data_IF_541704859277
#
_entry.id   IF_541704859277
#
_cell.length_a   1.000
_cell.length_b   1.000
_cell.length_c   1.000
_cell.angle_alpha   90.00
_cell.angle_beta   90.00
_cell.angle_gamma   90.00
#
_symmetry.space_group_name_H-M   'P 1'
#
loop_
_entity.id
_entity.type
_entity.pdbx_description
1 polymer ?
#
# COMPACT_ATOMS: atom_id res chain seq x y z
N UNK A 1 36.55 4.92 -5.24
CA UNK A 1 38.34 4.58 -4.71
C UNK A 1 38.38 3.64 -4.12
N UNK A 2 38.01 3.54 -3.01
CA UNK A 2 38.03 2.67 -2.22
C UNK A 2 37.95 1.29 -2.19
N UNK A 3 37.45 0.45 -3.31
CA UNK A 3 37.35 -0.91 -4.02
C UNK A 3 38.75 -0.74 -4.39
N UNK A 4 39.31 0.15 -5.22
CA UNK A 4 39.92 -0.01 -6.13
C UNK A 4 41.66 -0.57 -5.37
N UNK A 5 41.58 0.41 -3.82
CA UNK A 5 42.58 0.65 -3.39
C UNK A 5 42.71 -1.18 -2.49
N UNK A 6 41.38 -1.27 -1.90
CA UNK A 6 41.55 -2.69 -1.56
C UNK A 6 41.76 -3.91 -2.22
N UNK A 7 41.42 -3.88 -3.85
CA UNK A 7 42.03 -4.90 -4.66
C UNK A 7 43.14 -4.41 -5.39
N UNK A 8 44.16 -3.53 -5.28
CA UNK A 8 45.37 -3.42 -5.10
C UNK A 8 46.54 -3.81 -3.98
N UNK A 9 45.73 -3.61 -2.93
CA UNK A 9 46.39 -4.58 -1.70
C UNK A 9 46.39 -5.62 -1.63
N UNK A 10 45.06 -6.43 -1.57
CA UNK A 10 44.99 -7.92 -1.97
C UNK A 10 45.71 -8.87 -2.99
N UNK A 11 45.70 -7.57 -4.23
CA UNK A 11 46.63 -8.16 -5.02
C UNK A 11 48.45 -8.29 -4.63
N UNK A 12 48.55 -7.43 -3.67
CA UNK A 12 50.36 -7.22 -3.29
C UNK A 12 50.21 -8.08 -2.22
N UNK A 13 49.53 -8.30 -1.15
CA UNK A 13 49.58 -9.42 -0.33
C UNK A 13 49.64 -10.90 -0.91
N UNK A 14 49.03 -11.25 -1.79
CA UNK A 14 49.20 -12.28 -2.36
C UNK A 14 49.92 -12.52 -3.35
N UNK A 15 50.87 -11.76 -3.62
CA UNK A 15 52.21 -11.52 -4.19
C UNK A 15 53.20 -12.21 -3.56
N UNK A 16 52.95 -12.55 -1.94
CA UNK A 16 53.90 -12.28 -0.85
C UNK A 16 54.04 -14.05 -0.91
N UNK A 17 55.05 -14.65 -0.19
CA UNK A 17 55.34 -15.90 -0.37
C UNK A 17 54.09 -16.72 0.65
N UNK A 18 53.88 -17.96 0.48
CA UNK A 18 52.68 -18.87 1.39
C UNK A 18 53.36 -18.39 2.77
N UNK A 19 54.30 -18.80 3.07
CA UNK A 19 54.88 -18.63 4.67
C UNK A 19 54.72 -17.05 5.17
N UNK A 20 54.27 -16.19 4.75
CA UNK A 20 54.44 -14.50 5.43
C UNK A 20 53.16 -14.64 5.46
N UNK A 21 53.40 -14.17 7.24
CA UNK A 21 52.33 -13.82 8.09
C UNK A 21 50.87 -13.13 7.26
N UNK A 22 51.51 -11.93 6.61
CA UNK A 22 50.16 -10.82 6.16
C UNK A 22 49.63 -11.62 5.08
N UNK A 23 50.10 -12.48 4.16
CA UNK A 23 49.06 -13.25 3.59
C UNK A 23 48.50 -14.46 4.24
N UNK A 24 48.99 -14.79 5.53
CA UNK A 24 48.22 -15.83 6.13
C UNK A 24 47.11 -15.07 6.87
N UNK A 25 47.25 -14.25 7.40
CA UNK A 25 46.23 -13.17 8.01
C UNK A 25 45.10 -13.25 6.97
N UNK A 26 45.23 -12.64 5.61
CA UNK A 26 44.68 -12.54 4.75
C UNK A 26 43.60 -14.10 4.30
N UNK A 27 44.29 -15.01 4.13
CA UNK A 27 43.83 -15.97 3.76
C UNK A 27 42.86 -16.57 4.49
N UNK A 28 42.96 -16.23 6.15
CA UNK A 28 42.18 -16.73 7.30
C UNK A 28 41.07 -15.72 7.03
N UNK A 29 41.29 -14.84 6.82
CA UNK A 29 39.72 -13.21 6.13
C UNK A 29 39.04 -14.08 5.40
N UNK A 30 39.65 -14.75 4.19
CA UNK A 30 39.00 -15.17 3.31
C UNK A 30 38.13 -16.18 3.85
N UNK A 31 38.65 -17.88 4.63
CA UNK A 31 38.28 -18.73 5.20
C UNK A 31 36.78 -18.33 6.05
N UNK A 32 36.40 -17.10 5.98
CA UNK A 32 35.26 -16.82 6.49
C UNK A 32 34.21 -16.66 5.77
N UNK A 33 34.37 -16.19 5.03
CA UNK A 33 33.67 -16.19 3.29
C UNK A 33 33.47 -17.21 3.18
N UNK A 34 34.38 -18.15 2.88
CA UNK A 34 34.84 -19.43 2.08
C UNK A 34 33.40 -20.33 2.98
N UNK A 35 33.48 -20.37 4.58
CA UNK A 35 32.80 -21.36 5.57
C UNK A 35 31.24 -20.84 5.08
N UNK A 36 30.71 -19.80 4.89
CA UNK A 36 29.99 -18.91 5.04
C UNK A 36 29.26 -19.80 3.52
N UNK A 37 29.94 -19.34 1.73
CA UNK A 37 29.18 -19.87 0.81
C UNK A 37 28.68 -21.02 1.04
N UNK A 38 30.15 -22.37 1.67
CA UNK A 38 30.20 -23.66 1.91
C UNK A 38 28.79 -24.07 2.78
N UNK A 39 28.04 -23.03 3.27
CA UNK A 39 26.88 -23.19 3.96
C UNK A 39 25.58 -23.14 3.07
N UNK A 40 26.26 -22.97 1.66
CA UNK A 40 24.41 -22.91 0.10
C UNK A 40 24.84 -23.22 -0.57
N UNK A 41 26.10 -23.69 -1.18
CA UNK A 41 27.01 -24.62 -1.89
C UNK A 41 27.76 -25.38 -1.83
N UNK A 42 26.75 -26.82 -2.04
CA UNK A 42 27.87 -28.06 -1.08
C UNK A 42 28.48 -28.52 -2.35
N UNK A 43 28.98 -28.28 -3.23
CA UNK A 43 30.10 -29.06 -3.94
C UNK A 43 30.98 -27.50 -4.43
N UNK A 44 31.64 -27.41 -3.73
CA UNK A 44 32.52 -25.96 -3.44
C UNK A 44 34.06 -26.73 -3.43
N UNK A 45 34.91 -26.31 -4.54
CA UNK A 45 36.64 -26.49 -4.53
C UNK A 45 37.21 -26.22 -3.23
N UNK A 46 38.29 -27.12 -2.99
CA UNK A 46 38.67 -26.78 -1.51
C UNK A 46 39.62 -25.23 -1.37
N UNK A 47 39.42 -24.48 -0.30
CA UNK A 47 40.25 -23.04 -0.49
C UNK A 47 41.27 -22.68 -0.74
N UNK A 48 42.17 -23.59 -0.61
CA UNK A 48 43.64 -24.14 -1.52
C UNK A 48 43.59 -23.53 -2.78
N UNK A 49 42.42 -24.24 -3.68
CA UNK A 49 42.27 -24.30 -5.04
C UNK A 49 41.60 -22.94 -5.81
N UNK A 50 40.80 -22.53 -4.56
CA UNK A 50 40.19 -21.08 -4.69
C UNK A 50 41.73 -20.04 -4.55
N UNK A 51 42.05 -19.83 -3.05
CA UNK A 51 43.39 -19.16 -3.31
C UNK A 51 44.12 -18.78 -3.97
N UNK A 52 44.87 -19.93 -4.75
CA UNK A 52 45.36 -20.22 -6.06
C UNK A 52 44.99 -19.39 -6.89
N UNK A 53 43.47 -19.27 -7.33
CA UNK A 53 42.91 -18.69 -8.77
C UNK A 53 42.35 -16.93 -8.24
N UNK A 54 42.43 -17.11 -6.89
CA UNK A 54 41.94 -15.59 -7.09
C UNK A 54 42.77 -14.27 -7.00
N UNK A 55 44.30 -14.43 -7.11
CA UNK A 55 45.10 -13.45 -7.73
C UNK A 55 44.77 -12.90 -9.53
N UNK A 56 44.38 -13.77 -10.00
CA UNK A 56 44.08 -13.93 -11.14
C UNK A 56 42.47 -13.52 -11.49
N UNK A 57 41.70 -14.18 -10.56
CA UNK A 57 40.21 -13.18 -10.40
C UNK A 57 40.17 -11.72 -10.51
N UNK A 58 41.24 -11.37 -9.11
CA UNK A 58 40.88 -10.57 -9.07
C UNK A 58 41.49 -8.96 -9.90
N UNK A 59 42.57 -9.72 -10.59
CA UNK A 59 43.50 -8.89 -11.81
C UNK A 59 42.28 -8.98 -13.06
N UNK A 60 41.10 -9.57 -13.42
CA UNK A 60 40.15 -9.93 -14.34
C UNK A 60 38.97 -9.77 -13.61
N UNK A 61 38.87 -8.81 -12.83
CA UNK A 61 37.66 -8.14 -12.51
C UNK A 61 37.73 -6.35 -13.08
N UNK A 62 36.49 -6.50 -14.02
CA UNK A 62 36.25 -4.86 -13.90
C UNK A 62 35.35 -4.25 -12.98
N UNK A 63 35.88 -2.70 -12.57
CA UNK A 63 35.44 -1.89 -11.55
C UNK A 63 34.77 -0.73 -12.66
N UNK A 64 33.48 -0.61 -12.42
CA UNK A 64 32.44 0.09 -13.13
C UNK A 64 31.89 1.40 -12.64
N UNK A 65 31.89 1.99 -12.73
CA UNK A 65 30.84 3.41 -12.25
C UNK A 65 29.68 3.86 -12.98
N UNK A 66 28.82 3.85 -12.62
CA UNK A 66 27.94 4.16 -13.14
C UNK A 66 26.87 5.12 -12.33
N UNK A 67 27.32 6.18 -13.04
CA UNK A 67 26.47 7.22 -12.52
C UNK A 67 25.95 7.94 -13.86
N UNK A 68 24.74 8.64 -13.41
CA UNK A 68 23.62 9.08 -14.93
C UNK A 68 23.93 10.58 -15.13
N UNK A 69 25.30 10.95 -14.92
CA UNK A 69 25.56 12.46 -15.44
C UNK A 69 25.20 12.37 -17.22
N UNK A 70 24.25 12.40 -17.84
CA UNK A 70 24.62 12.60 -19.24
C UNK A 70 23.11 11.68 -20.15
N UNK A 71 22.23 11.50 -19.12
CA UNK A 71 20.82 10.56 -19.65
C UNK A 71 20.95 9.36 -20.11
N UNK A 72 22.11 8.57 -20.27
CA UNK A 72 22.43 7.55 -20.61
C UNK A 72 23.45 6.33 -19.40
N UNK A 73 22.68 5.29 -19.05
CA UNK A 73 23.49 4.49 -17.97
C UNK A 73 24.29 3.80 -19.47
N UNK A 74 26.13 3.33 -18.58
CA UNK A 74 26.82 2.82 -19.63
C UNK A 74 25.90 1.60 -19.72
N UNK A 75 26.09 0.84 -20.79
CA UNK A 75 25.66 -0.77 -21.10
C UNK A 75 27.24 -1.29 -20.82
N UNK A 76 27.60 -2.38 -19.53
CA UNK A 76 28.83 -3.17 -19.51
C UNK A 76 28.53 -4.39 -20.61
N UNK A 77 29.92 -4.24 -21.08
CA UNK A 77 30.14 -5.46 -22.02
C UNK A 77 30.40 -6.29 -20.78
N UNK A 78 29.58 -7.00 -20.88
CA UNK A 78 29.46 -8.82 -19.82
C UNK A 78 30.74 -9.78 -20.17
N UNK A 79 30.63 -9.70 -21.09
CA UNK A 79 31.83 -10.61 -22.25
C UNK A 79 33.25 -9.99 -22.29
N UNK A 80 33.35 -8.54 -22.18
CA UNK A 80 34.87 -7.76 -21.70
C UNK A 80 36.17 -8.86 -20.59
N UNK A 81 35.33 -8.95 -19.56
CA UNK A 81 35.80 -9.47 -18.41
C UNK A 81 35.24 -10.52 -17.30
N UNK A 82 35.92 -11.20 -16.59
CA UNK A 82 35.63 -12.09 -16.17
C UNK A 82 34.63 -12.33 -15.08
N UNK A 83 35.18 -11.02 -14.32
CA UNK A 83 34.05 -10.35 -13.37
C UNK A 83 33.53 -8.57 -13.21
N UNK A 84 32.34 -8.35 -12.32
CA UNK A 84 32.62 -6.77 -13.00
C UNK A 84 32.20 -6.67 -11.77
N UNK A 85 32.42 -5.53 -11.23
CA UNK A 85 31.55 -4.64 -9.80
C UNK A 85 31.30 -3.01 -10.13
N UNK A 86 29.96 -3.35 -9.95
CA UNK A 86 29.13 -2.16 -10.38
C UNK A 86 29.25 -0.94 -9.43
N UNK A 87 29.36 0.27 -9.52
CA UNK A 87 29.43 0.72 -8.02
C UNK A 87 28.29 2.06 -8.74
N UNK A 88 27.16 2.15 -8.09
CA UNK A 88 25.97 3.08 -9.03
C UNK A 88 25.35 3.48 -7.89
N UNK A 89 24.96 4.78 -8.20
CA UNK A 89 23.86 5.58 -6.99
C UNK A 89 22.09 5.38 -7.56
N UNK A 90 21.86 6.11 -7.56
CA UNK A 90 19.69 5.94 -8.31
C UNK A 90 19.60 5.80 -9.10
N UNK A 91 20.30 5.52 -10.17
CA UNK A 91 20.50 5.91 -11.71
C UNK A 91 20.14 3.92 -11.59
N UNK A 92 21.28 2.52 -10.91
CA UNK A 92 20.63 1.69 -11.06
C UNK A 92 19.29 0.82 -9.97
N UNK A 93 18.64 2.38 -9.44
CA UNK A 93 17.42 1.64 -8.86
C UNK A 93 16.74 1.23 -9.68
N UNK A 94 16.14 1.20 -10.97
CA UNK A 94 15.35 1.36 -11.31
C UNK A 94 15.88 -0.04 -13.22
N UNK A 95 15.26 -0.90 -13.58
CA UNK A 95 15.29 -1.38 -15.05
C UNK A 95 16.80 -2.16 -15.48
N UNK A 96 17.93 -1.28 -14.44
CA UNK A 96 19.12 -1.75 -14.70
C UNK A 96 18.99 -3.78 -14.45
N UNK A 97 19.29 -3.94 -15.80
CA UNK A 97 19.49 -5.62 -15.18
C UNK A 97 20.98 -6.11 -15.25
N UNK A 98 21.32 -6.88 -14.12
CA UNK A 98 22.96 -7.44 -14.21
C UNK A 98 22.82 -9.15 -14.58
N UNK A 99 22.84 -9.46 -15.55
CA UNK A 99 23.71 -10.64 -15.60
C UNK A 99 25.19 -11.42 -14.78
N UNK A 100 24.44 -12.36 -14.59
CA UNK A 100 25.61 -13.22 -13.64
C UNK A 100 25.37 -12.23 -11.89
N UNK A 101 24.64 -11.48 -11.68
CA UNK A 101 24.28 -11.04 -10.34
C UNK A 101 24.51 -11.78 -9.22
N UNK A 102 26.07 -11.95 -8.42
CA UNK A 102 25.99 -13.38 -7.14
C UNK A 102 25.82 -12.10 -5.39
N UNK A 103 26.52 -10.83 -5.53
CA UNK A 103 26.87 -10.27 -4.24
C UNK A 103 26.02 -8.88 -4.81
N UNK A 104 25.46 -8.30 -3.93
CA UNK A 104 24.61 -6.98 -3.74
C UNK A 104 24.81 -6.63 -2.80
N UNK A 105 25.20 -5.13 -2.17
CA UNK A 105 25.41 -4.09 -1.15
C UNK A 105 25.01 -2.85 -1.10
N UNK A 106 23.66 -3.18 -0.17
CA UNK A 106 23.04 -1.99 -0.55
C UNK A 106 22.85 -1.33 0.93
N UNK A 107 23.85 -0.33 1.36
CA UNK A 107 24.08 0.04 2.53
C UNK A 107 22.46 1.06 3.21
N UNK A 108 22.21 1.89 2.63
CA UNK A 108 21.45 2.69 3.02
C UNK A 108 19.99 2.12 3.34
N UNK A 109 19.22 2.58 4.13
CA UNK A 109 18.14 2.59 4.09
C UNK A 109 17.37 2.11 3.20
N UNK A 110 15.81 1.73 3.31
CA UNK A 110 14.83 1.67 2.42
C UNK A 110 14.68 3.35 2.37
N UNK A 111 14.60 4.44 1.80
CA UNK A 111 14.26 5.48 1.77
C UNK A 111 13.05 5.52 1.41
N UNK A 112 12.09 6.11 2.44
CA UNK A 112 10.18 5.77 2.21
C UNK A 112 10.08 4.28 2.28
N UNK A 113 9.10 3.97 3.42
CA UNK A 113 8.55 2.47 3.32
C UNK A 113 7.53 2.19 2.84
N UNK A 114 7.74 2.21 1.48
CA UNK A 114 6.51 2.41 0.62
C UNK A 114 7.10 1.09 -0.01
N UNK A 115 6.11 -0.19 -0.04
CA UNK A 115 6.29 -1.83 -0.67
C UNK A 115 6.70 -1.76 -1.93
N UNK A 116 5.80 -0.70 -3.04
CA UNK A 116 6.67 -0.81 -4.46
C UNK A 116 7.86 0.09 -4.81
N UNK A 117 8.28 0.89 -3.53
CA UNK A 117 9.22 1.18 -3.55
C UNK A 117 10.82 0.14 -3.36
N UNK A 118 10.10 -0.76 -2.13
CA UNK A 118 10.26 -1.96 -2.10
C UNK A 118 10.91 -3.22 -2.81
N UNK A 119 9.95 -3.44 -3.55
CA UNK A 119 9.51 -4.18 -4.58
C UNK A 119 10.35 -3.92 -6.04
N UNK A 120 10.41 -2.77 -6.40
CA UNK A 120 10.53 -1.85 -7.71
C UNK A 120 12.40 -1.85 -7.07
N UNK A 121 12.88 -1.42 -5.60
CA UNK A 121 14.37 -1.79 -5.76
C UNK A 121 14.48 -3.25 -5.47
N UNK A 122 13.94 -4.37 -5.10
CA UNK A 122 14.24 -5.45 -4.80
C UNK A 122 14.54 -6.49 -6.90
N UNK A 123 13.89 -5.83 -7.69
CA UNK A 123 13.96 -5.86 -8.85
C UNK A 123 14.88 -5.59 -10.09
N UNK A 124 16.50 -5.39 -9.01
CA UNK A 124 17.54 -5.95 -9.50
C UNK A 124 18.44 -7.05 -9.64
N UNK A 125 17.46 -7.90 -8.57
CA UNK A 125 17.63 -9.32 -7.82
C UNK A 125 17.22 -10.36 -9.45
N UNK A 126 16.75 -10.19 -9.97
CA UNK A 126 15.64 -11.36 -10.97
C UNK A 126 15.92 -12.33 -10.58
N UNK A 127 15.49 -13.49 -11.28
CA UNK A 127 14.92 -14.66 -11.32
C UNK A 127 16.87 -15.37 -11.45
N UNK A 128 16.50 -16.05 -10.34
CA UNK A 128 18.49 -16.38 -9.57
C UNK A 128 18.44 -18.28 -9.46
N UNK A 129 17.80 -18.22 -9.32
CA UNK A 129 17.31 -20.15 -8.76
C UNK A 129 18.23 -20.85 -8.94
N UNK A 130 19.00 -21.14 -10.47
CA UNK A 130 19.84 -22.07 -10.97
C UNK A 130 21.04 -22.14 -9.84
N UNK A 131 21.39 -20.62 -8.89
CA UNK A 131 22.49 -20.00 -8.57
C UNK A 131 22.31 -19.64 -7.22
N UNK A 132 20.79 -19.68 -6.57
CA UNK A 132 20.82 -18.78 -5.69
C UNK A 132 21.46 -19.32 -4.57
N UNK A 133 22.83 -20.28 -4.25
CA UNK A 133 23.75 -20.75 -3.43
C UNK A 133 24.56 -19.52 -3.27
N UNK A 134 24.86 -19.04 -4.48
CA UNK A 134 25.83 -18.41 -4.48
C UNK A 134 25.92 -16.74 -4.42
N UNK A 135 24.27 -16.31 -4.35
CA UNK A 135 23.91 -14.96 -3.86
C UNK A 135 23.89 -14.51 -2.90
N UNK A 136 24.29 -13.54 -2.11
CA UNK A 136 24.88 -12.74 -1.07
C UNK A 136 24.32 -11.20 -1.00
N UNK A 137 23.44 -11.05 -0.30
CA UNK A 137 22.67 -9.44 -0.09
C UNK A 137 23.22 -8.74 1.28
N UNK A 138 23.90 -8.11 1.25
CA UNK A 138 24.05 -7.43 2.44
C UNK A 138 23.36 -5.70 2.57
N UNK A 139 22.24 -5.75 3.42
CA UNK A 139 21.44 -5.08 3.23
C UNK A 139 21.85 -4.00 5.01
N UNK A 140 21.41 -2.95 5.37
CA UNK A 140 21.12 -2.14 6.68
C UNK A 140 19.61 -2.60 7.33
N UNK A 141 19.86 -2.71 8.38
CA UNK A 141 18.93 -3.47 9.21
C UNK A 141 17.46 -3.33 9.17
N UNK A 142 17.56 -2.12 8.92
CA UNK A 142 16.11 -1.72 8.73
C UNK A 142 15.58 -2.21 6.47
N UNK A 143 16.19 -2.23 6.07
CA UNK A 143 16.56 -2.86 4.63
C UNK A 143 16.05 -4.39 4.86
N UNK A 144 16.59 -5.56 6.12
CA UNK A 144 16.06 -6.66 6.28
C UNK A 144 15.32 -7.03 6.58
N UNK A 145 14.56 -6.14 7.41
CA UNK A 145 13.65 -6.38 8.52
C UNK A 145 12.11 -5.94 7.55
N UNK A 146 12.27 -5.10 6.79
CA UNK A 146 11.47 -4.46 5.80
C UNK A 146 11.27 -5.65 4.69
N UNK A 147 11.84 -6.03 4.06
CA UNK A 147 11.77 -7.05 2.98
C UNK A 147 11.80 -8.66 3.54
N UNK A 148 12.08 -8.74 4.83
CA UNK A 148 11.37 -9.92 5.94
C UNK A 148 10.14 -9.58 5.89
N UNK A 149 9.60 -8.84 6.35
CA UNK A 149 7.80 -8.69 6.97
C UNK A 149 7.27 -8.30 5.28
N UNK A 150 7.57 -7.98 4.71
CA UNK A 150 6.56 -8.17 2.82
C UNK A 150 6.73 -9.54 2.59
N UNK A 151 7.86 -10.46 2.80
CA UNK A 151 7.66 -12.11 2.31
C UNK A 151 6.81 -12.24 3.09
N UNK A 152 6.73 -12.41 4.38
CA UNK A 152 5.67 -12.90 5.71
C UNK A 152 4.50 -12.75 5.02
N UNK A 153 4.44 -11.63 4.67
CA UNK A 153 3.04 -11.06 4.63
C UNK A 153 2.47 -11.39 2.77
N UNK A 154 3.00 -11.60 2.05
CA UNK A 154 2.51 -11.94 1.17
C UNK A 154 2.05 -13.31 1.16
N UNK A 155 3.20 -14.36 2.32
CA UNK A 155 2.79 -15.65 2.08
C UNK A 155 1.52 -16.04 2.70
N UNK A 156 1.19 -15.15 3.74
CA UNK A 156 -0.19 -15.02 4.27
C UNK A 156 -1.11 -14.98 3.54
N UNK A 157 -1.13 -14.15 2.90
CA UNK A 157 -2.30 -13.73 1.58
C UNK A 157 -2.67 -14.58 0.95
N UNK A 158 -1.65 -15.18 0.07
CA UNK A 158 -1.33 -16.42 -0.62
C UNK A 158 -1.92 -17.51 0.05
N UNK A 159 -1.30 -17.75 1.03
CA UNK A 159 -2.28 -18.84 1.79
C UNK A 159 -4.00 -18.75 2.18
N UNK A 160 -4.36 -18.02 3.06
CA UNK A 160 -5.60 -17.41 2.88
C UNK A 160 -6.15 -17.63 1.70
N UNK A 161 -6.08 -16.66 0.69
CA UNK A 161 -6.30 -16.93 -0.78
C UNK A 161 -6.50 -18.50 -1.36
N UNK A 162 -5.45 -19.28 -1.04
CA UNK A 162 -5.57 -20.77 -1.17
C UNK A 162 -6.52 -21.39 -0.29
N UNK A 163 -6.62 -21.37 0.91
CA UNK A 163 -7.45 -21.64 1.85
C UNK A 163 -9.16 -21.05 1.58
N UNK A 164 -8.82 -19.99 0.84
CA UNK A 164 -10.39 -19.36 0.55
C UNK A 164 -11.32 -20.51 -0.46
N UNK A 165 -10.00 -19.72 -1.79
CA UNK A 165 -10.12 -20.90 -3.26
C UNK A 165 -10.69 -22.52 -2.73
N UNK A 166 -10.53 -23.29 -2.01
CA UNK A 166 -10.41 -24.52 -1.76
C UNK A 166 -12.24 -24.41 -1.12
N UNK A 167 -12.79 -23.36 -0.56
CA UNK A 167 -14.52 -23.17 -0.25
C UNK A 167 -15.09 -23.19 -1.39
N UNK A 168 -14.92 -22.68 -2.71
CA UNK A 168 -15.60 -22.68 -3.83
C UNK A 168 -16.32 -21.24 -3.50
N UNK A 169 -16.15 -20.67 -2.83
CA UNK A 169 -16.96 -18.87 -2.42
C UNK A 169 -16.37 -18.10 -3.27
N UNK A 170 -17.41 -17.05 -3.84
CA UNK A 170 -16.74 -16.03 -4.24
C UNK A 170 -15.49 -14.78 -3.59
N UNK A 171 -15.05 -14.03 -4.56
CA UNK A 171 -13.68 -13.49 -3.59
C UNK A 171 -14.37 -12.18 -2.95
N UNK A 172 -15.49 -12.04 -3.25
CA UNK A 172 -16.69 -11.06 -2.16
C UNK A 172 -15.86 -11.11 -0.68
N UNK A 173 -16.62 -12.76 -0.74
CA UNK A 173 -16.46 -13.76 0.45
C UNK A 173 -15.53 -12.98 1.11
N UNK A 174 -14.16 -13.75 0.50
CA UNK A 174 -13.33 -13.60 0.82
C UNK A 174 -12.57 -12.01 1.50
N UNK A 175 -13.00 -11.11 0.97
CA UNK A 175 -12.68 -9.63 1.31
C UNK A 175 -13.10 -9.15 2.58
N UNK A 176 -14.42 -10.17 2.72
CA UNK A 176 -14.88 -9.82 3.81
C UNK A 176 -14.24 -10.78 4.28
N UNK A 177 -13.88 -11.69 4.65
CA UNK A 177 -13.37 -12.74 6.03
C UNK A 177 -12.13 -12.05 5.97
N UNK A 178 -11.17 -11.85 4.90
CA UNK A 178 -10.07 -11.17 5.50
C UNK A 178 -9.90 -9.83 6.42
N UNK A 179 -11.04 -9.02 6.29
CA UNK A 179 -11.20 -7.65 6.99
C UNK A 179 -11.37 -8.33 8.20
N UNK A 180 -12.34 -9.46 8.52
CA UNK A 180 -12.82 -9.95 9.58
C UNK A 180 -11.90 -10.56 10.35
N UNK A 181 -11.10 -11.35 9.78
CA UNK A 181 -10.16 -12.28 10.39
C UNK A 181 -8.80 -11.03 10.87
N UNK A 182 -9.33 -10.61 10.27
CA UNK A 182 -7.93 -8.86 10.94
C UNK A 182 -8.61 -8.32 11.92
N UNK A 183 -9.94 -9.03 11.98
CA UNK A 183 -10.74 -7.99 13.20
C UNK A 183 -10.50 -8.70 14.37
N UNK A 184 -10.39 -9.93 14.77
CA UNK A 184 -10.37 -10.84 15.51
C UNK A 184 -8.75 -11.32 16.05
N UNK A 185 -7.99 -10.54 15.75
CA UNK A 185 -6.20 -11.02 15.78
C UNK A 185 -5.61 -9.45 15.80
N UNK A 186 -5.14 -9.34 17.51
CA UNK A 186 -4.69 -8.32 17.45
C UNK A 186 -3.27 -8.15 17.04
N UNK A 187 -2.98 -8.59 16.68
CA UNK A 187 -1.10 -8.94 16.38
C UNK A 187 -0.34 -8.90 14.87
N UNK A 188 -1.58 -8.65 14.10
CA UNK A 188 -1.17 -8.13 12.43
C UNK A 188 -0.93 -7.28 11.75
N UNK A 189 -0.56 -6.37 12.57
CA UNK A 189 -0.39 -5.05 12.13
C UNK A 189 0.65 -4.32 11.11
N UNK A 190 1.46 -5.55 10.67
CA UNK A 190 2.38 -5.33 9.53
C UNK A 190 1.91 -5.75 8.16
N UNK A 191 0.54 -6.16 8.18
CA UNK A 191 0.41 -6.98 7.06
C UNK A 191 -0.15 -5.92 5.56
N UNK A 192 -0.66 -4.64 6.05
CA UNK A 192 -1.27 -4.09 5.11
C UNK A 192 -0.81 -2.96 4.26
N UNK A 193 0.65 -2.62 5.12
CA UNK A 193 1.11 -1.32 5.18
C UNK A 193 1.70 -0.42 4.08
N UNK A 194 1.45 -1.28 2.98
CA UNK A 194 2.95 -0.86 2.03
C UNK A 194 2.30 -0.37 0.49
N UNK A 195 1.56 -0.89 0.22
CA UNK A 195 0.60 0.04 -1.42
C UNK A 195 -0.86 0.14 -1.36
N UNK A 196 -1.43 -0.01 -0.43
CA UNK A 196 -2.80 0.67 -0.35
C UNK A 196 -2.87 1.70 0.19
N UNK A 197 -1.68 2.46 0.56
CA UNK A 197 -2.02 3.69 1.52
C UNK A 197 -1.47 4.81 1.47
N UNK A 198 -1.73 4.99 -0.12
CA UNK A 198 -1.30 6.12 -1.02
C UNK A 198 -1.69 7.23 -0.73
N UNK A 199 -3.09 6.74 -0.61
CA UNK A 199 -4.64 8.05 -0.36
C UNK A 199 -4.93 7.94 1.30
N UNK A 200 -3.96 8.51 2.41
CA UNK A 200 -4.70 8.32 3.32
C UNK A 200 -5.54 9.56 3.64
N UNK A 201 -6.99 8.96 3.99
CA UNK A 201 -8.07 9.94 4.11
C UNK A 201 -7.76 10.91 5.37
N UNK A 202 -7.59 12.11 5.79
CA UNK A 202 -7.41 13.17 6.74
C UNK A 202 -7.40 14.52 6.48
N UNK A 203 -9.15 14.61 7.77
CA UNK A 203 -9.74 15.84 7.71
C UNK A 203 -10.28 15.56 6.02
N UNK A 204 -10.68 14.61 5.42
CA UNK A 204 -11.41 14.26 3.47
C UNK A 204 -12.30 13.82 3.98
N UNK A 205 -13.41 13.77 2.58
CA UNK A 205 -14.39 12.48 2.64
C UNK A 205 -14.04 11.46 1.50
N UNK A 206 -14.39 10.57 1.71
CA UNK A 206 -14.16 9.16 1.00
C UNK A 206 -15.34 9.01 0.12
N UNK A 207 -15.39 9.39 -1.25
CA UNK A 207 -16.69 9.10 -2.23
C UNK A 207 -16.56 8.46 -3.04
N UNK A 208 -17.25 7.59 -3.60
CA UNK A 208 -17.45 6.36 -4.61
C UNK A 208 -17.65 7.50 -5.57
N UNK A 209 -17.39 7.26 -7.34
CA UNK A 209 -17.36 7.87 -8.25
C UNK A 209 -18.53 7.45 -8.88
N UNK A 210 -18.93 5.57 -8.81
CA UNK A 210 -19.90 5.45 -9.93
C UNK A 210 -20.27 4.09 -8.61
N UNK A 211 -21.54 4.02 -7.98
CA UNK A 211 -22.09 3.09 -6.85
C UNK A 211 -22.81 2.66 -7.56
N UNK A 212 -22.97 2.15 -9.17
CA UNK A 212 -24.10 2.02 -9.84
C UNK A 212 -23.73 0.87 -10.98
N UNK A 213 -22.32 0.40 -11.25
CA UNK A 213 -21.52 -0.25 -12.07
C UNK A 213 -22.36 -1.87 -12.54
N UNK A 214 -22.87 -2.39 -11.40
CA UNK A 214 -23.45 -3.51 -11.66
C UNK A 214 -24.85 -3.46 -10.91
N UNK A 215 -25.70 -4.05 -11.73
CA UNK A 215 -27.23 -4.02 -11.12
C UNK A 215 -27.14 -5.39 -10.14
N UNK A 216 -26.49 -6.50 -9.91
CA UNK A 216 -26.08 -7.19 -8.73
C UNK A 216 -25.83 -6.66 -7.37
N UNK A 217 -24.49 -5.59 -8.03
CA UNK A 217 -24.24 -5.05 -6.62
C UNK A 217 -25.05 -3.94 -5.91
N UNK A 218 -25.48 -3.48 -7.13
CA UNK A 218 -26.66 -2.12 -6.32
C UNK A 218 -27.73 -2.99 -5.55
N UNK A 219 -28.54 -3.85 -6.68
CA UNK A 219 -29.62 -4.45 -5.71
C UNK A 219 -28.85 -5.26 -3.89
N UNK A 220 -27.95 -5.49 -4.11
CA UNK A 220 -26.75 -6.28 -2.61
C UNK A 220 -27.08 -5.14 -1.92
N UNK A 221 -26.12 -3.97 -2.64
CA UNK A 221 -26.00 -2.86 -1.22
C UNK A 221 -27.49 -2.32 -1.06
N UNK A 222 -28.47 -2.29 -1.77
CA UNK A 222 -29.82 -2.13 -1.04
C UNK A 222 -30.64 -2.92 -0.39
N UNK A 223 -30.25 -4.19 -0.15
CA UNK A 223 -30.60 -4.48 1.03
C UNK A 223 -29.06 -4.78 2.20
N UNK A 224 -28.20 -4.64 1.96
CA UNK A 224 -27.37 -4.06 3.47
C UNK A 224 -27.77 -2.69 3.70
N UNK A 225 -27.93 -2.00 2.99
CA UNK A 225 -28.31 -0.24 3.75
C UNK A 225 -29.49 -0.57 4.47
N UNK A 226 -30.75 -1.09 3.89
CA UNK A 226 -31.71 -1.08 4.38
C UNK A 226 -31.76 -2.25 5.48
N UNK A 227 -31.09 -2.98 6.00
CA UNK A 227 -30.91 -4.01 6.89
C UNK A 227 -30.17 -3.52 8.12
N UNK A 228 -29.45 -2.21 7.70
CA UNK A 228 -28.83 -1.48 8.34
C UNK A 228 -29.36 -0.44 9.21
N UNK A 229 -29.61 0.23 7.85
CA UNK A 229 -30.76 1.48 8.93
C UNK A 229 -31.52 1.01 9.97
N UNK A 230 -32.40 -0.06 9.36
CA UNK A 230 -33.44 -0.73 10.30
C UNK A 230 -32.58 -1.05 12.04
N UNK A 231 -31.09 -1.34 11.83
CA UNK A 231 -30.63 -1.26 13.12
C UNK A 231 -30.88 -0.15 14.44
N UNK A 232 -30.97 0.98 13.54
CA UNK A 232 -30.61 2.78 14.14
C UNK A 232 -31.60 3.03 14.55
N UNK A 233 -31.51 3.78 15.45
CA UNK A 233 -32.61 4.57 15.81
C UNK A 233 -32.10 5.96 15.70
N UNK A 234 -32.71 6.31 14.39
CA UNK A 234 -32.45 7.55 13.57
C UNK A 234 -33.62 8.18 14.44
N UNK A 235 -32.76 9.90 13.68
CA UNK A 235 -33.81 11.41 14.70
C UNK A 235 -33.88 12.20 13.73
N UNK A 236 -34.44 12.94 13.38
CA UNK A 236 -34.31 14.24 12.30
C UNK A 236 -33.50 15.19 12.89
N UNK A 237 -32.64 15.76 12.16
CA UNK A 237 -31.27 16.75 12.41
C UNK A 237 -31.89 17.55 12.46
N UNK A 238 -32.15 19.26 13.34
CA UNK A 238 -32.65 20.48 13.33
C UNK A 238 -32.20 20.84 12.66
N UNK A 239 -33.09 21.83 12.03
CA UNK A 239 -32.66 22.90 10.78
C UNK A 239 -33.91 24.12 10.62
N UNK A 240 -33.06 25.07 9.53
CA UNK A 240 -34.23 26.13 9.42
C UNK A 240 -35.35 25.62 8.46
N UNK A 241 -36.22 26.09 8.85
CA UNK A 241 -37.61 26.03 8.42
C UNK A 241 -38.27 25.72 6.97
N UNK A 242 -36.65 26.56 6.33
CA UNK A 242 -36.89 26.81 4.86
C UNK A 242 -36.11 25.66 4.27
N UNK A 243 -35.68 24.05 4.92
CA UNK A 243 -35.19 23.62 4.39
C UNK A 243 -36.49 22.63 3.61
N UNK A 244 -36.04 22.27 2.21
CA UNK A 244 -36.57 21.35 1.49
C UNK A 244 -36.51 20.19 2.08
N UNK A 245 -37.61 18.94 1.55
CA UNK A 245 -37.18 17.69 1.49
C UNK A 245 -35.53 16.98 1.03
N UNK A 246 -35.41 17.59 0.65
CA UNK A 246 -33.89 17.16 0.06
C UNK A 246 -32.52 17.53 1.19
N UNK A 247 -32.89 18.38 1.80
CA UNK A 247 -32.12 19.11 3.09
C UNK A 247 -32.93 18.64 4.22
N UNK A 248 -33.60 17.62 4.17
CA UNK A 248 -33.89 17.33 5.41
C UNK A 248 -33.19 15.91 5.94
N UNK A 249 -32.76 15.60 6.67
CA UNK A 249 -31.85 14.49 6.97
C UNK A 249 -31.90 13.93 8.59
N UNK A 250 -31.99 12.42 8.82
CA UNK A 250 -31.48 12.12 9.84
C UNK A 250 -30.30 11.46 10.28
N UNK A 251 -30.19 11.02 11.62
CA UNK A 251 -29.18 11.14 12.15
C UNK A 251 -29.11 10.00 13.43
N UNK A 252 -27.93 9.36 13.54
CA UNK A 252 -28.04 8.53 14.38
C UNK A 252 -26.32 8.56 15.30
N UNK A 253 -26.65 9.01 16.41
CA UNK A 253 -25.10 9.49 16.73
C UNK A 253 -24.62 8.11 17.89
N UNK A 254 -23.03 7.95 18.01
CA UNK A 254 -22.85 7.25 19.10
C UNK A 254 -22.50 5.71 18.46
N UNK A 255 -22.91 5.68 17.28
CA UNK A 255 -22.80 4.02 16.90
C UNK A 255 -21.85 3.80 16.43
N UNK A 256 -21.67 2.14 16.86
CA UNK A 256 -20.67 1.21 17.47
C UNK A 256 -19.94 1.48 16.20
N UNK A 257 -18.36 1.84 16.09
CA UNK A 257 -17.86 1.84 14.40
C UNK A 257 -17.75 0.52 14.55
N UNK A 258 -17.12 -0.41 14.82
CA UNK A 258 -17.31 -1.78 15.12
C UNK A 258 -18.64 -2.53 14.53
N UNK A 259 -19.69 -2.28 14.58
CA UNK A 259 -20.77 -3.01 14.06
C UNK A 259 -20.84 -1.72 12.39
N UNK A 260 -21.15 -0.60 12.79
CA UNK A 260 -20.34 0.16 11.32
C UNK A 260 -19.76 -0.73 10.26
N UNK A 261 -18.68 -1.31 10.32
CA UNK A 261 -17.79 -1.60 9.79
C UNK A 261 -17.53 -2.81 9.07
N UNK A 262 -18.30 -3.82 10.19
CA UNK A 262 -18.88 -4.92 9.98
C UNK A 262 -20.10 -5.60 9.44
N UNK A 263 -21.22 -4.64 9.75
CA UNK A 263 -22.51 -4.66 9.19
C UNK A 263 -22.71 -4.15 8.22
N UNK A 264 -22.14 -3.14 8.02
CA UNK A 264 -22.02 -1.95 6.31
C UNK A 264 -20.82 -1.75 5.59
N UNK A 265 -19.92 -1.55 6.10
CA UNK A 265 -18.85 -0.97 5.18
C UNK A 265 -18.21 -2.44 4.54
N UNK A 266 -18.01 -3.21 5.49
CA UNK A 266 -16.94 -4.54 4.63
C UNK A 266 -18.25 -5.40 3.83
N UNK A 267 -19.34 -5.28 3.85
CA UNK A 267 -20.51 -6.13 3.25
C UNK A 267 -21.17 -5.13 1.37
N UNK A 268 -20.68 -3.93 1.71
CA UNK A 268 -20.72 -2.98 0.49
C UNK A 268 -20.02 -3.26 -0.51
N UNK A 269 -20.74 -3.81 -1.97
CA UNK A 269 -20.08 -3.76 -3.30
C UNK A 269 -19.76 -3.03 -3.78
N UNK A 270 -18.62 -2.66 -3.57
CA UNK A 270 -17.71 -1.57 -4.77
C UNK A 270 -16.90 -2.58 -5.73
N UNK A 271 -17.15 -2.21 -7.13
CA UNK A 271 -16.87 -3.03 -8.20
C UNK A 271 -16.34 -1.97 -8.83
N UNK A 272 -16.08 -0.66 -9.19
CA UNK A 272 -15.76 -0.01 -10.20
C UNK A 272 -13.62 -0.43 -9.38
N UNK A 273 -12.64 -0.15 -10.37
CA UNK A 273 -11.23 -0.07 -9.81
C UNK A 273 -10.73 0.64 -8.50
N UNK A 274 -11.23 1.29 -9.36
CA UNK A 274 -10.47 2.86 -8.61
C UNK A 274 -11.18 3.27 -7.38
N UNK A 275 -12.48 3.01 -7.24
CA UNK A 275 -13.39 3.16 -6.07
C UNK A 275 -13.06 2.54 -5.40
N UNK A 276 -12.99 0.86 -5.56
CA UNK A 276 -12.52 -0.04 -4.96
C UNK A 276 -11.61 0.04 -4.03
N UNK A 277 -10.03 0.48 -4.62
CA UNK A 277 -8.93 0.57 -4.26
C UNK A 277 -8.83 1.77 -3.12
N UNK A 278 -9.24 2.74 -3.50
CA UNK A 278 -9.76 3.43 -2.51
C UNK A 278 -10.71 3.17 -1.25
N UNK A 279 -11.82 2.74 -1.57
CA UNK A 279 -12.18 2.14 -0.02
C UNK A 279 -11.84 0.68 0.16
N UNK A 280 -10.66 0.02 0.02
CA UNK A 280 -10.14 -0.78 0.66
C UNK A 280 -8.94 -0.03 1.63
N UNK A 281 -8.68 1.07 0.99
CA UNK A 281 -7.65 2.12 1.83
C UNK A 281 -8.18 2.44 3.15
N UNK A 282 -9.90 3.10 3.01
CA UNK A 282 -10.85 3.39 3.96
C UNK A 282 -11.07 2.10 5.06
N UNK A 283 -11.28 0.97 4.99
CA UNK A 283 -11.49 0.10 5.79
C UNK A 283 -10.47 -0.51 6.21
N UNK A 284 -9.37 -0.63 5.55
CA UNK A 284 -7.74 -0.41 6.52
C UNK A 284 -7.69 0.35 7.45
N UNK A 285 -7.75 1.88 7.13
CA UNK A 285 -7.87 2.75 8.25
C UNK A 285 -9.14 2.73 9.24
N UNK A 286 -9.97 2.71 8.70
CA UNK A 286 -10.93 2.37 10.29
C UNK A 286 -10.48 1.03 10.96
N UNK A 287 -10.01 0.06 10.39
CA UNK A 287 -9.42 -1.33 10.83
C UNK A 287 -8.79 -1.05 12.23
N UNK A 288 -7.67 -0.08 11.50
CA UNK A 288 -6.53 0.19 12.33
C UNK A 288 -6.61 1.33 13.40
N UNK A 289 -7.63 2.13 13.40
CA UNK A 289 -8.27 2.92 14.50
C UNK A 289 -9.28 1.95 15.71
N UNK A 290 -9.78 1.45 14.75
CA UNK A 290 -10.22 -0.03 15.72
C UNK A 290 -9.21 -0.69 16.35
N UNK A 291 -8.78 -1.10 16.18
CA UNK A 291 -7.48 -1.83 16.67
C UNK A 291 -6.63 -0.99 18.20
N UNK A 292 -6.77 0.42 18.06
CA UNK A 292 -6.27 0.90 19.43
C UNK A 292 -7.36 1.43 19.74
N UNK A 293 -8.95 1.53 19.30
CA UNK A 293 -10.09 1.99 19.71
C UNK A 293 -11.35 1.34 19.91
N UNK A 294 -11.54 -0.06 20.55
CA UNK A 294 -12.65 -0.96 20.33
C UNK A 294 -13.87 -0.80 20.07
N UNK A 295 -14.34 0.60 21.09
CA UNK A 295 -14.94 0.59 21.67
C UNK A 295 -15.24 2.17 21.03
N UNK A 296 -14.82 2.58 19.92
CA UNK A 296 -14.83 3.78 18.95
C UNK A 296 -16.16 3.54 18.20
N UNK A 297 -16.49 4.85 18.51
CA UNK A 297 -18.17 5.40 17.82
C UNK A 297 -17.77 6.31 16.72
N UNK A 298 -18.95 6.41 16.13
CA UNK A 298 -19.06 7.00 14.49
C UNK A 298 -20.61 7.61 15.00
N UNK A 299 -20.90 8.35 13.93
CA UNK A 299 -22.20 8.92 13.34
C UNK A 299 -22.82 8.47 12.05
N UNK A 300 -23.94 8.26 11.76
CA UNK A 300 -24.66 8.27 10.88
C UNK A 300 -25.29 9.18 10.08
N UNK A 301 -25.31 9.66 9.33
CA UNK A 301 -26.49 10.70 8.28
C UNK A 301 -26.82 9.35 7.09
N UNK A 302 -28.27 9.65 7.24
CA UNK A 302 -29.64 8.95 6.23
C UNK A 302 -29.59 10.08 5.55
N UNK A 303 -29.20 10.32 4.80
CA UNK A 303 -29.98 11.94 3.81
C UNK A 303 -30.90 11.71 2.65
N UNK A 304 -31.78 12.85 3.01
CA UNK A 304 -33.21 12.89 2.33
C UNK A 304 -33.99 11.89 2.35
N UNK A 305 -34.25 10.97 3.92
CA UNK A 305 -34.94 10.06 4.09
C UNK A 305 -36.87 10.58 3.33
N UNK A 306 -36.83 11.18 3.18
CA UNK A 306 -38.46 11.68 2.68
C UNK A 306 -38.56 12.01 1.24
N UNK A 307 -36.97 12.12 0.33
CA UNK A 307 -37.18 12.69 -0.85
C UNK A 307 -36.02 12.25 -1.79
N UNK A 308 -36.20 11.21 -3.13
CA UNK A 308 -34.90 10.65 -3.35
C UNK A 308 -34.26 12.01 -4.39
N UNK A 309 -33.35 12.36 -4.31
CA UNK A 309 -32.21 12.82 -4.92
C UNK A 309 -31.89 12.29 -6.54
N UNK A 310 -31.28 13.14 -7.00
CA UNK A 310 -31.22 12.67 -8.59
C UNK A 310 -29.33 13.61 -8.71
N UNK A 311 -28.58 12.81 -9.52
CA UNK A 311 -27.45 12.95 -9.89
C UNK A 311 -27.19 12.49 -11.14
N UNK A 312 -26.64 13.50 -11.87
CA UNK A 312 -26.14 13.17 -13.85
C UNK A 312 -24.64 12.81 -13.72
N UNK A 313 -24.65 11.46 -14.42
CA UNK A 313 -23.56 10.93 -14.80
C UNK A 313 -22.41 11.98 -15.89
N UNK A 314 -21.15 12.19 -15.86
CA UNK A 314 -20.79 12.95 -16.64
C UNK A 314 -20.24 11.53 -17.70
N UNK A 315 -19.15 11.97 -18.96
CA UNK A 315 -18.85 11.38 -20.23
C UNK A 315 -18.47 10.16 -19.64
N UNK A 316 -17.10 9.76 -18.37
CA UNK A 316 -17.38 8.75 -17.74
C UNK A 316 -17.82 7.48 -16.91
N UNK A 317 -19.04 7.53 -17.22
CA UNK A 317 -20.34 7.27 -16.18
C UNK A 317 -19.64 7.32 -14.39
N UNK A 318 -19.34 8.84 -14.10
CA UNK A 318 -19.15 8.90 -12.90
C UNK A 318 -19.94 10.19 -12.83
N UNK A 319 -20.35 10.11 -11.28
CA UNK A 319 -21.04 11.38 -10.67
C UNK A 319 -19.65 12.34 -10.27
N UNK A 320 -19.53 13.68 -10.85
CA UNK A 320 -18.89 14.66 -10.06
C UNK A 320 -19.11 14.90 -9.58
N UNK A 321 -20.29 15.40 -8.94
CA UNK A 321 -20.52 15.52 -7.30
C UNK A 321 -21.43 15.30 -6.62
N UNK A 322 -20.83 14.00 -5.86
CA UNK A 322 -22.28 13.60 -4.77
C UNK A 322 -23.00 14.27 -4.03
N UNK A 323 -22.24 15.54 -3.47
CA UNK A 323 -22.26 16.22 -2.61
C UNK A 323 -23.48 17.69 -2.59
N UNK A 324 -24.69 17.84 -2.22
CA UNK A 324 -25.75 18.67 -2.55
C UNK A 324 -24.72 20.29 -1.42
N UNK A 325 -24.73 21.34 -2.55
CA UNK A 325 -23.61 22.48 -1.69
C UNK A 325 -24.58 23.23 -0.55
N UNK A 326 -24.64 24.46 -0.20
CA UNK A 326 -24.93 25.74 0.55
C UNK A 326 -26.29 25.89 -0.34
N UNK A 327 -27.06 26.27 0.52
CA UNK A 327 -28.64 26.77 0.09
C UNK A 327 -29.15 28.07 1.03
N UNK A 328 -28.98 29.64 0.62
CA UNK A 328 -28.60 29.47 -0.56
C UNK A 328 -27.64 30.07 -0.87
N UNK A 329 -27.59 30.14 -2.24
CA UNK A 329 -25.79 30.42 -2.56
C UNK A 329 -25.16 31.86 -2.73
N UNK A 330 -26.40 32.74 -3.15
CA UNK A 330 -26.51 34.05 -2.83
C UNK A 330 -27.83 34.82 -2.45
N UNK A 331 -27.52 35.93 -2.03
CA UNK A 331 -26.03 36.58 -1.98
C UNK A 331 -24.90 35.99 -0.97
N UNK A 332 -23.79 36.53 -1.09
CA UNK A 332 -22.90 35.55 -0.25
C UNK A 332 -23.02 35.72 1.01
N UNK A 333 -23.22 36.70 1.69
CA UNK A 333 -23.42 36.95 2.83
C UNK A 333 -24.51 36.07 3.59
N UNK A 334 -25.36 35.33 2.92
CA UNK A 334 -26.30 34.29 3.13
C UNK A 334 -25.96 33.11 3.11
N UNK A 335 -24.99 33.07 2.65
CA UNK A 335 -24.57 31.22 1.77
C UNK A 335 -24.75 30.49 2.92
N UNK A 336 -25.51 29.77 2.71
CA UNK A 336 -25.96 27.91 3.64
C UNK A 336 -26.76 28.54 4.65
N UNK A 337 -27.23 29.79 4.72
CA UNK A 337 -28.32 30.29 5.84
C UNK A 337 -29.46 29.16 5.98
N UNK A 338 -29.88 28.53 5.04
CA UNK A 338 -30.65 27.64 5.33
C UNK A 338 -30.26 26.22 5.38
N UNK A 339 -29.62 26.04 4.37
CA UNK A 339 -29.00 24.75 4.44
C UNK A 339 -27.14 24.88 4.31
N UNK A 340 -26.19 24.13 5.19
CA UNK A 340 -24.92 24.43 4.84
C UNK A 340 -24.23 24.04 3.70
N UNK A 341 -25.10 22.79 3.17
CA UNK A 341 -24.57 21.74 2.40
C UNK A 341 -23.61 20.15 3.11
N UNK A 342 -24.48 19.33 2.30
CA UNK A 342 -24.00 17.69 2.92
C UNK A 342 -22.77 17.89 3.35
N UNK A 343 -21.31 18.39 2.96
CA UNK A 343 -20.28 18.49 3.49
C UNK A 343 -20.03 18.99 4.92
N UNK A 344 -20.61 19.59 5.37
CA UNK A 344 -21.10 20.37 6.61
C UNK A 344 -21.67 19.13 7.61
N UNK A 345 -22.54 18.11 7.12
CA UNK A 345 -23.27 17.19 7.73
C UNK A 345 -22.06 16.13 8.04
N UNK A 346 -21.28 16.18 9.50
CA UNK A 346 -20.40 15.43 9.87
C UNK A 346 -20.40 16.09 11.00
N UNK A 347 -20.21 15.16 11.80
CA UNK A 347 -19.98 15.18 13.61
C UNK A 347 -18.72 15.68 13.64
N UNK A 348 -18.83 16.40 15.13
CA UNK A 348 -17.44 17.48 15.59
C UNK A 348 -16.45 16.43 15.46
N UNK A 349 -16.30 15.19 15.90
CA UNK A 349 -15.75 13.96 16.55
C UNK A 349 -15.78 12.85 16.07
N UNK A 350 -15.26 12.32 15.36
CA UNK A 350 -14.72 10.95 14.98
C UNK A 350 -15.29 10.76 13.82
N UNK A 351 -15.50 9.41 13.02
CA UNK A 351 -15.70 9.15 11.56
C UNK A 351 -17.19 9.58 11.27
N UNK A 352 -17.13 9.42 10.10
CA UNK A 352 -19.05 10.06 10.08
C UNK A 352 -19.32 9.53 8.82
N UNK A 353 -20.38 8.70 8.34
CA UNK A 353 -21.05 8.29 7.58
C UNK A 353 -22.29 8.91 6.93
N UNK A 354 -21.88 9.30 5.69
CA UNK A 354 -23.55 9.70 5.17
C UNK A 354 -23.95 8.23 4.45
N UNK A 355 -25.28 8.24 4.09
CA UNK A 355 -25.63 7.09 3.56
C UNK A 355 -26.60 7.74 2.47
N UNK A 356 -26.80 7.78 1.43
CA UNK A 356 -27.62 8.32 -0.18
C UNK A 356 -28.43 7.60 -0.73
N UNK A 357 -29.18 7.75 -1.03
CA UNK A 357 -30.04 6.66 -2.33
C UNK A 357 -30.36 7.59 -3.57
N UNK A 358 -29.74 7.19 -4.68
CA UNK A 358 -29.28 8.05 -5.58
C UNK A 358 -30.54 7.78 -7.08
N UNK A 359 -30.75 8.36 -7.75
CA UNK A 359 -31.65 8.39 -8.82
C UNK A 359 -30.60 8.67 -9.82
N UNK A 360 -29.92 8.02 -10.56
CA UNK A 360 -28.92 8.66 -11.75
C UNK A 360 -29.56 8.58 -13.12
N UNK A 361 -29.02 9.71 -13.58
CA UNK A 361 -29.46 10.32 -15.10
C UNK A 361 -28.55 10.45 -15.84
N UNK A 362 -28.12 10.38 -17.56
CA UNK A 362 -27.16 10.51 -18.35
C UNK A 362 -26.40 11.85 -18.33
N UNK A 363 -27.80 13.32 -17.69
CA UNK A 363 -27.83 14.86 -17.85
C UNK A 363 -28.85 15.00 -17.06
N UNK A 364 -28.03 16.53 -16.78
CA UNK A 364 -29.58 16.70 -15.57
C UNK A 364 -30.67 16.97 -16.36
N UNK A 365 -31.43 16.46 -15.06
CA UNK A 365 -32.46 16.55 -15.53
C UNK A 365 -33.05 15.62 -17.01
N UNK A 366 -32.58 14.67 -17.20
CA UNK A 366 -32.57 13.77 -18.09
C UNK A 366 -33.42 12.86 -17.42
N UNK A 367 -33.44 11.13 -18.31
CA UNK A 367 -34.39 10.37 -18.02
C UNK A 367 -33.37 9.47 -16.88
N UNK A 368 -34.22 8.82 -15.56
CA UNK A 368 -33.75 8.25 -14.94
C UNK A 368 -33.15 6.49 -15.59
N UNK A 369 -31.77 6.50 -15.23
CA UNK A 369 -31.01 5.01 -16.02
C UNK A 369 -30.85 4.03 -14.54
N UNK A 370 -30.82 4.75 -13.43
CA UNK A 370 -30.51 4.14 -12.09
C UNK A 370 -31.36 4.46 -11.13
N UNK A 371 -32.09 3.41 -10.71
CA UNK A 371 -33.16 3.97 -9.59
C UNK A 371 -32.16 3.64 -8.05
N UNK A 372 -32.63 4.67 -7.01
CA UNK A 372 -32.52 4.11 -5.72
C UNK A 372 -30.60 2.97 -5.21
N UNK A 373 -30.26 3.98 -5.73
CA UNK A 373 -29.12 3.41 -5.67
C UNK A 373 -27.96 3.59 -4.46
N UNK A 374 -27.41 3.14 -3.71
CA UNK A 374 -27.02 3.15 -2.12
C UNK A 374 -25.74 3.83 -2.45
N UNK A 375 -25.25 4.90 -1.72
CA UNK A 375 -24.14 5.35 -2.31
C UNK A 375 -23.50 6.07 -0.43
N UNK A 376 -22.88 5.47 0.12
CA UNK A 376 -21.71 5.62 1.47
C UNK A 376 -20.61 6.74 1.10
N UNK A 377 -20.47 7.73 1.68
CA UNK A 377 -20.01 8.63 1.31
C UNK A 377 -19.26 8.44 3.09
N UNK A 378 -17.93 8.95 3.34
CA UNK A 378 -17.10 8.65 4.86
C UNK A 378 -16.06 10.03 4.78
N UNK A 379 -16.93 10.84 6.04
CA UNK A 379 -15.62 11.51 6.82
C UNK A 379 -14.55 10.76 7.48
N UNK A 380 -13.83 11.57 7.04
CA UNK A 380 -11.83 10.73 7.94
C UNK A 380 -11.38 11.51 9.48
N UNK A 381 -12.23 11.91 10.13
CA UNK A 381 -11.05 13.04 10.90
C UNK A 381 -9.73 12.68 10.61
N UNK A 382 -8.31 13.68 11.11
CA UNK A 382 -7.36 13.55 11.06
C UNK A 382 -6.48 12.74 12.20
N UNK A 383 -7.63 12.41 13.35
CA UNK A 383 -6.90 11.68 14.04
C UNK A 383 -6.81 10.12 13.96
N UNK A 384 -7.76 9.74 12.55
CA UNK A 384 -7.50 8.48 12.27
C UNK A 384 -6.61 8.47 11.45
N UNK A 385 -5.66 9.27 10.71
CA UNK A 385 -4.56 10.04 10.08
C UNK A 385 -3.65 8.73 10.78
N UNK A 386 -2.45 8.56 10.01
CA UNK A 386 -1.58 7.50 10.45
C UNK A 386 -0.28 8.68 10.35
N UNK A 387 0.17 9.28 11.63
CA UNK A 387 1.28 10.15 11.86
C UNK A 387 2.31 9.02 11.45
N UNK A 388 2.87 8.85 10.36
CA UNK A 388 4.40 8.41 9.91
C UNK A 388 5.51 9.18 10.91
N UNK A 389 6.12 8.65 12.43
CA UNK A 389 6.54 8.62 12.88
C UNK A 389 8.37 8.56 11.95
N UNK A 390 8.14 9.34 11.07
CA UNK A 390 9.93 9.30 10.13
C UNK A 390 10.63 10.02 11.53
N UNK A 391 11.08 8.79 11.99
CA UNK A 391 12.53 9.30 13.19
C UNK A 391 12.85 10.14 12.22
N UNK A 392 13.25 11.09 12.77
CA UNK A 392 14.02 12.31 12.26
C UNK A 392 15.57 11.74 12.72
N UNK A 393 15.96 11.34 11.71
CA UNK A 393 17.89 11.14 11.82
C UNK A 393 18.50 12.45 12.08
N UNK A 394 18.61 13.00 13.57
CA UNK A 394 19.06 13.74 14.17
C UNK A 394 20.39 13.91 13.83
N UNK A 395 21.17 14.71 12.61
CA UNK A 395 22.44 15.31 12.02
C UNK A 395 23.56 15.10 12.48
#
# INVERSE_FOLDING_TARGET
>A
QWIRETRLQWQHVFSLSPGDPDRQALVKEFELAYRDLHSTVPDLPPLQELVDVLPRAMRKTEIIEVNAVGGHTPEPDWRAAYSHILVGGRAMERGFTVEGLTVTYMPRGIGGGNADAIQQRARFLGYKRQYLGFCRVYLGIAGRGAYRSYVEHEEDVRARLATHRATGKPLTDWKRAFFLDLALQPTRRSVLDLDYMRDQLADDWYTPKAPHESEEAVASNREVVRQFLATLQLRSVPGHEGRSAFQSHDVADRVSLSSVFTELLTRLRVTRSDDSQRFTGLLLQIREHLDANPDAVCCIYHMSPSATRTRSLNDLDEISNLFQGADPVNPPERRGSIYPGDMQMKAPQGLTVQIHNLNLTTERGGQVIWTDVPTAAVWVPREMARSWLVQEEAS
#
